data_IF_942089197638
#
_entry.id   IF_942089197638
#
_cell.length_a   1.000
_cell.length_b   1.000
_cell.length_c   1.000
_cell.angle_alpha   90.00
_cell.angle_beta   90.00
_cell.angle_gamma   90.00
#
_symmetry.space_group_name_H-M   'P 1'
#
loop_
_entity.id
_entity.type
_entity.pdbx_description
1 polymer ?
#
# COMPACT_ATOMS: atom_id res chain seq x y z
N UNK A 1 -28.08 -3.48 -19.00
CA UNK A 1 -27.30 -2.92 -17.62
C UNK A 1 -25.75 -3.16 -18.23
N UNK A 2 -25.00 -2.56 -18.22
CA UNK A 2 -23.72 -2.91 -18.25
C UNK A 2 -23.22 -2.69 -16.80
N UNK A 3 -22.36 -3.85 -16.88
CA UNK A 3 -20.91 -3.77 -15.68
C UNK A 3 -20.15 -3.50 -16.52
N UNK A 4 -20.04 -2.28 -15.57
CA UNK A 4 -18.90 -1.33 -15.48
C UNK A 4 -17.44 -1.74 -15.15
N UNK A 5 -17.08 -2.63 -15.28
CA UNK A 5 -16.07 -3.24 -14.33
C UNK A 5 -14.37 -1.88 -14.71
N UNK A 6 -14.37 -1.20 -13.13
CA UNK A 6 -13.63 -0.14 -12.86
C UNK A 6 -12.19 -0.83 -12.75
N UNK A 7 -11.77 -0.36 -13.25
CA UNK A 7 -10.27 -1.45 -12.97
C UNK A 7 -9.38 -0.66 -11.91
N UNK A 8 -8.89 -1.78 -10.83
CA UNK A 8 -8.44 -1.09 -9.94
C UNK A 8 -6.83 -0.50 -10.01
N UNK A 9 -6.60 0.67 -9.27
CA UNK A 9 -5.39 0.97 -9.92
C UNK A 9 -4.19 1.29 -8.05
N UNK A 10 -3.20 0.97 -8.34
CA UNK A 10 -2.05 0.94 -6.89
C UNK A 10 -1.09 1.56 -7.81
N UNK A 11 0.06 2.06 -6.13
CA UNK A 11 1.04 2.43 -6.12
C UNK A 11 2.03 1.70 -5.09
N UNK A 12 3.57 1.69 -5.82
CA UNK A 12 4.13 1.24 -4.85
C UNK A 12 4.57 2.07 -3.35
N UNK A 13 5.14 1.84 -2.93
CA UNK A 13 5.23 2.21 -1.06
C UNK A 13 6.53 2.95 -0.77
N UNK A 14 7.48 1.98 -2.29
CA UNK A 14 8.98 2.16 -1.87
C UNK A 14 9.41 3.64 -2.69
N UNK A 15 8.00 4.16 -3.72
CA UNK A 15 8.59 5.78 -3.88
C UNK A 15 8.27 6.57 -2.60
N UNK A 16 7.65 6.67 -2.10
CA UNK A 16 7.19 7.82 -0.47
C UNK A 16 8.94 7.18 0.33
N UNK A 17 9.86 6.57 -0.14
CA UNK A 17 10.99 6.43 0.81
C UNK A 17 10.68 6.08 2.34
N UNK A 18 11.71 7.18 3.29
CA UNK A 18 11.49 6.73 4.73
C UNK A 18 10.18 7.05 5.37
N UNK A 19 9.44 7.28 4.80
CA UNK A 19 7.77 8.12 5.35
C UNK A 19 7.38 6.79 6.07
N UNK A 20 6.94 7.12 7.70
CA UNK A 20 6.03 6.21 7.99
C UNK A 20 4.60 5.34 7.38
N UNK A 21 4.07 4.48 7.54
CA UNK A 21 3.34 3.75 7.00
C UNK A 21 1.79 4.73 6.65
N UNK A 22 1.59 5.52 7.96
CA UNK A 22 0.50 6.16 7.72
C UNK A 22 0.68 7.52 7.11
N UNK A 23 1.83 7.98 7.18
CA UNK A 23 1.79 9.51 6.18
C UNK A 23 1.33 8.70 4.79
N UNK A 24 2.28 7.85 4.57
CA UNK A 24 2.09 7.37 2.99
C UNK A 24 0.87 6.99 2.69
N UNK A 25 0.30 6.03 3.40
CA UNK A 25 -0.99 5.98 3.17
C UNK A 25 -2.14 7.10 3.07
N UNK A 26 -2.24 8.01 3.86
CA UNK A 26 -2.81 9.46 3.17
C UNK A 26 -2.40 9.90 2.28
N UNK A 27 -1.10 10.31 2.11
CA UNK A 27 -0.65 10.71 0.50
C UNK A 27 -1.42 10.46 -0.53
N UNK A 28 -1.42 8.63 -0.32
CA UNK A 28 -1.78 7.48 -1.90
C UNK A 28 -3.61 7.93 -1.76
N UNK A 29 -4.12 7.92 -0.57
CA UNK A 29 -5.56 8.22 -0.82
C UNK A 29 -5.96 9.43 -1.29
N UNK A 30 -4.88 10.56 -1.02
CA UNK A 30 -5.50 11.94 -1.45
C UNK A 30 -5.29 12.11 -3.05
N UNK A 31 -4.05 10.87 -3.57
CA UNK A 31 -3.83 10.76 -5.00
C UNK A 31 -5.31 10.47 -5.66
N UNK A 32 -5.84 9.55 -4.93
CA UNK A 32 -7.16 8.80 -5.36
C UNK A 32 -6.68 7.13 -5.75
N UNK A 33 -5.83 6.82 -5.55
CA UNK A 33 -5.52 5.19 -5.84
C UNK A 33 -6.22 4.35 -5.59
N UNK A 34 -6.72 3.27 -5.73
CA UNK A 34 -7.28 1.83 -5.16
C UNK A 34 -6.62 1.22 -3.84
N UNK A 35 -5.64 1.39 -3.63
CA UNK A 35 -4.65 0.60 -2.82
C UNK A 35 -3.13 0.61 -3.23
N UNK A 36 -2.38 -0.45 -2.39
CA UNK A 36 -0.77 -0.29 -2.64
C UNK A 36 0.10 -1.98 -2.96
N UNK A 37 1.38 -1.04 -3.69
CA UNK A 37 2.32 -2.51 -3.60
C UNK A 37 2.87 -2.40 -2.36
N UNK A 38 2.86 -2.70 -1.06
CA UNK A 38 3.43 -2.94 -0.02
C UNK A 38 4.63 -3.29 -0.09
N UNK A 39 5.81 -2.25 0.58
CA UNK A 39 6.99 -2.51 0.79
C UNK A 39 7.01 -2.14 2.20
N UNK A 40 7.91 -3.28 2.35
CA UNK A 40 7.78 -3.78 3.60
C UNK A 40 8.87 -4.85 4.89
N UNK A 41 9.51 -4.13 6.23
CA UNK A 41 10.66 -4.83 6.69
C UNK A 41 9.45 -5.85 7.41
N UNK A 42 9.22 -7.34 7.12
CA UNK A 42 8.48 -8.54 7.96
C UNK A 42 9.37 -8.54 8.87
N UNK A 43 10.48 -8.06 9.38
CA UNK A 43 10.92 -8.56 11.00
C UNK A 43 10.49 -7.34 11.75
N UNK A 44 9.96 -6.33 11.46
CA UNK A 44 9.03 -4.98 12.26
C UNK A 44 8.28 -4.54 12.12
N UNK A 45 7.53 -5.54 11.59
CA UNK A 45 5.99 -4.92 10.90
C UNK A 45 5.03 -6.48 11.43
N UNK A 46 3.90 -5.69 12.23
CA UNK A 46 2.85 -6.67 12.85
C UNK A 46 1.86 -6.34 11.53
N UNK A 47 1.43 -7.40 10.86
CA UNK A 47 0.55 -7.15 9.67
C UNK A 47 -0.97 -6.79 10.30
N UNK A 48 -1.46 -6.75 11.52
CA UNK A 48 -2.66 -6.60 11.74
C UNK A 48 -2.67 -4.68 11.70
N UNK A 49 -1.72 -3.97 12.18
CA UNK A 49 -1.28 -2.88 11.92
C UNK A 49 -1.30 -2.22 11.04
N UNK A 50 -0.65 -2.78 9.79
CA UNK A 50 -1.04 -2.56 8.40
C UNK A 50 -2.18 -2.61 7.63
N UNK A 51 -2.70 -3.69 8.12
CA UNK A 51 -4.49 -3.65 7.54
C UNK A 51 -5.23 -2.55 8.35
N UNK A 52 -4.89 -2.33 9.76
CA UNK A 52 -5.40 -1.28 10.13
C UNK A 52 -5.38 0.58 9.01
N UNK A 53 -3.90 0.75 9.31
CA UNK A 53 -3.64 1.64 8.73
C UNK A 53 -4.46 2.18 7.37
N UNK A 54 -4.08 0.85 5.93
CA UNK A 54 -4.65 0.60 5.13
C UNK A 54 -5.66 1.18 4.87
N UNK A 55 -6.31 -0.14 5.82
CA UNK A 55 -8.32 0.29 5.71
C UNK A 55 -8.53 1.47 6.14
N UNK A 56 -8.06 2.27 6.75
CA UNK A 56 -8.25 4.03 7.57
C UNK A 56 -8.85 4.71 6.11
N UNK A 57 -7.55 4.49 5.43
CA UNK A 57 -7.37 5.16 4.61
C UNK A 57 -8.26 5.17 3.20
N UNK A 58 -8.80 3.64 3.06
CA UNK A 58 -9.59 3.31 2.37
C UNK A 58 -8.93 2.40 0.90
N UNK A 59 -7.77 2.19 1.27
CA UNK A 59 -6.49 1.72 0.39
C UNK A 59 -6.49 0.01 0.90
N UNK A 60 -6.35 -0.62 -0.40
CA UNK A 60 -6.18 -2.52 -0.32
C UNK A 60 -4.96 -2.75 -0.59
N UNK A 61 -4.53 -3.97 0.29
CA UNK A 61 -3.56 -4.45 -0.48
C UNK A 61 -3.24 -5.45 -1.57
N UNK A 62 -2.82 -4.73 -2.62
CA UNK A 62 -2.48 -5.59 -3.92
C UNK A 62 -1.54 -7.01 -3.90
N UNK A 63 -0.22 -6.47 -3.31
CA UNK A 63 0.71 -6.96 -3.32
C UNK A 63 1.33 -6.81 -1.95
N UNK A 64 2.71 -7.22 -1.62
CA UNK A 64 3.96 -7.15 -0.35
C UNK A 64 4.64 -7.21 -0.87
N UNK A 65 5.72 -6.61 -0.72
CA UNK A 65 7.60 -6.48 -1.29
C UNK A 65 8.26 -6.33 -0.29
N UNK A 66 9.07 -7.61 0.01
CA UNK A 66 9.61 -7.61 1.78
C UNK A 66 10.87 -6.84 1.18
N UNK A 67 11.73 -5.54 2.80
CA UNK A 67 12.74 -5.15 2.12
C UNK A 67 13.94 -6.14 2.35
N UNK A 68 14.16 -7.33 2.60
CA UNK A 68 14.93 -8.09 2.46
C UNK A 68 15.49 -8.95 1.14
N UNK A 69 14.45 -8.80 0.06
CA UNK A 69 14.53 -9.22 -0.84
C UNK A 69 15.34 -7.89 -1.73
N UNK A 70 17.01 -8.65 -1.91
CA UNK A 70 17.89 -8.07 -3.05
C UNK A 70 17.42 -8.15 -4.14
N UNK A 71 16.55 -6.84 -4.80
CA UNK A 71 15.70 -7.66 -6.71
C UNK A 71 17.30 -6.92 -7.29
N UNK A 72 18.64 -6.55 -7.22
CA UNK A 72 20.11 -6.34 -7.64
C UNK A 72 20.24 -7.13 -9.03
#
# INVERSE_FOLDING_TARGET
MSISIQRKIGVTTWIFGQNKLEKTANIISDMGFDGVELYVDINQTQPQNVKNILADNGLEIFSMTPSNVDLG
#
